data_IF_063003934124
#
_entry.id   IF_063003934124
#
_cell.length_a   1.000
_cell.length_b   1.000
_cell.length_c   1.000
_cell.angle_alpha   90.00
_cell.angle_beta   90.00
_cell.angle_gamma   90.00
#
_symmetry.space_group_name_H-M   'P 1'
#
loop_
_entity.id
_entity.type
_entity.pdbx_description
1 polymer ?
#
# COMPACT_ATOMS: atom_id res chain seq x y z
N UNK A 1 0.48 23.15 16.32
CA UNK A 1 0.20 21.64 17.01
C UNK A 1 0.12 21.89 18.80
N UNK A 2 -1.18 21.22 19.08
CA UNK A 2 -1.17 21.53 20.58
C UNK A 2 -0.62 20.04 21.42
N UNK A 3 0.17 20.29 22.22
CA UNK A 3 1.02 19.35 23.41
C UNK A 3 -0.12 19.09 24.20
N UNK A 4 -1.26 17.98 24.55
CA UNK A 4 -1.62 17.93 25.45
C UNK A 4 -2.92 17.30 25.47
N UNK A 5 -3.74 16.52 23.73
CA UNK A 5 -4.94 16.05 23.99
C UNK A 5 -4.44 14.61 24.32
N UNK A 6 -5.55 13.87 24.47
CA UNK A 6 -5.59 12.36 25.30
C UNK A 6 -5.07 11.50 23.97
N UNK A 7 -3.88 10.85 23.40
CA UNK A 7 -4.01 10.84 22.27
C UNK A 7 -4.13 9.14 22.91
N UNK A 8 -5.28 7.82 22.09
CA UNK A 8 -5.40 6.76 22.31
C UNK A 8 -4.33 6.47 20.91
N UNK A 9 -3.30 5.05 21.53
CA UNK A 9 -2.48 4.95 20.47
C UNK A 9 -2.11 3.35 21.12
N UNK A 10 -2.66 1.94 20.39
CA UNK A 10 -2.24 0.97 20.20
C UNK A 10 -1.78 0.50 18.77
N UNK A 11 -0.40 -0.11 19.34
CA UNK A 11 0.55 -0.77 17.97
C UNK A 11 -0.18 -1.59 16.91
N UNK A 12 -1.38 -2.10 17.30
CA UNK A 12 -2.08 -3.13 16.25
C UNK A 12 -2.76 -1.72 15.73
N UNK A 13 -3.09 -0.68 15.86
CA UNK A 13 -4.48 0.41 14.83
C UNK A 13 -3.15 1.27 13.99
N UNK A 14 -2.26 0.92 13.88
CA UNK A 14 -1.32 1.67 13.08
C UNK A 14 -0.88 0.34 11.63
N UNK A 15 -1.55 -0.67 11.70
CA UNK A 15 -0.91 -1.74 10.62
C UNK A 15 -1.98 -1.77 9.52
N UNK A 16 -1.02 -1.28 8.76
CA UNK A 16 -1.68 -0.77 7.30
C UNK A 16 -1.89 -2.54 6.25
N UNK A 17 -2.72 -2.81 6.21
CA UNK A 17 -2.75 -4.40 5.55
C UNK A 17 -2.79 -4.15 3.68
N UNK A 18 -3.11 -3.60 3.34
CA UNK A 18 -3.20 -3.20 1.87
C UNK A 18 -2.43 -2.87 1.22
N UNK A 19 -1.51 -2.70 2.40
CA UNK A 19 -0.06 -2.26 1.17
C UNK A 19 1.12 -3.23 1.11
N UNK A 20 1.85 -3.51 0.25
CA UNK A 20 2.56 -4.78 0.16
C UNK A 20 3.93 -4.44 -0.21
N UNK A 21 5.22 -4.59 -0.48
CA UNK A 21 6.30 -3.90 -0.98
C UNK A 21 6.76 -2.32 -0.22
N UNK A 22 8.05 -1.54 -0.84
CA UNK A 22 8.54 -0.64 0.16
C UNK A 22 8.13 0.03 -1.65
N UNK A 23 7.26 0.99 -1.34
CA UNK A 23 7.26 2.16 -2.82
C UNK A 23 8.46 2.98 -2.58
N UNK A 24 9.40 3.27 -1.53
CA UNK A 24 10.28 4.05 -2.51
C UNK A 24 11.53 3.48 -3.18
N UNK A 25 11.27 1.65 -3.04
CA UNK A 25 12.17 0.66 -3.76
C UNK A 25 11.98 0.11 -4.89
N UNK A 26 10.34 0.25 -4.98
CA UNK A 26 9.67 -0.61 -5.68
C UNK A 26 9.81 0.17 -7.39
N UNK A 27 10.16 -0.63 -8.40
CA UNK A 27 10.30 0.16 -9.65
C UNK A 27 9.10 0.03 -10.46
N UNK A 28 8.01 -0.53 -9.92
CA UNK A 28 6.78 -0.92 -10.52
C UNK A 28 5.90 -0.97 -9.18
N UNK A 29 4.60 0.15 -9.50
CA UNK A 29 3.59 0.05 -8.55
C UNK A 29 2.21 -0.55 -9.35
N UNK A 30 1.50 -1.54 -8.86
CA UNK A 30 0.43 -2.21 -8.89
C UNK A 30 -0.87 -1.49 -8.10
N UNK A 31 -1.64 -0.69 -8.94
CA UNK A 31 -2.68 -0.92 -7.92
C UNK A 31 -4.28 -1.90 -8.28
N UNK A 32 -4.52 -2.57 -7.75
CA UNK A 32 -5.47 -3.68 -7.77
C UNK A 32 -6.60 -3.49 -6.97
N UNK A 33 -7.62 -4.07 -7.11
CA UNK A 33 -8.88 -4.05 -6.42
C UNK A 33 -8.53 -5.51 -5.08
N UNK A 34 -9.11 -5.48 -4.10
CA UNK A 34 -8.86 -6.70 -3.23
C UNK A 34 -9.22 -7.93 -2.98
N UNK A 35 -10.16 -8.17 -4.30
CA UNK A 35 -10.85 -9.30 -4.67
C UNK A 35 -9.53 -10.32 -4.75
N UNK A 36 -8.32 -9.86 -5.90
CA UNK A 36 -7.73 -10.67 -6.38
C UNK A 36 -6.38 -10.54 -5.76
N UNK A 37 -6.12 -9.92 -4.35
CA UNK A 37 -4.74 -9.95 -3.19
C UNK A 37 -4.32 -11.10 -3.71
N UNK A 38 -4.90 -12.36 -3.42
CA UNK A 38 -4.55 -13.55 -3.40
C UNK A 38 -3.98 -14.38 -4.78
N UNK A 39 -4.40 -13.96 -5.67
CA UNK A 39 -3.38 -13.94 -7.39
C UNK A 39 -2.53 -13.06 -7.76
N UNK A 40 -2.66 -12.13 -7.13
CA UNK A 40 -1.59 -10.95 -7.09
C UNK A 40 -0.51 -10.80 -6.63
N UNK A 41 -0.60 -11.35 -4.93
CA UNK A 41 0.95 -11.75 -4.08
C UNK A 41 2.11 -13.15 -5.35
N UNK A 42 1.10 -14.20 -5.50
CA UNK A 42 2.43 -15.18 -6.03
C UNK A 42 2.21 -15.05 -7.75
N UNK A 43 1.68 -14.07 -8.61
CA UNK A 43 2.02 -13.18 -9.24
C UNK A 43 2.97 -12.32 -9.17
N UNK A 44 3.34 -11.39 -8.61
CA UNK A 44 4.18 -10.66 -7.85
C UNK A 44 5.53 -11.61 -7.72
N UNK A 45 5.46 -12.18 -6.75
CA UNK A 45 6.59 -13.36 -6.57
C UNK A 45 7.29 -13.86 -7.65
N UNK A 46 6.49 -14.08 -8.32
CA UNK A 46 6.57 -15.14 -9.84
C UNK A 46 7.37 -14.21 -10.73
N UNK A 47 6.66 -12.63 -10.80
CA UNK A 47 7.42 -11.55 -11.26
C UNK A 47 8.84 -11.22 -10.87
N UNK A 48 8.95 -10.96 -9.71
CA UNK A 48 10.43 -10.80 -8.62
C UNK A 48 11.55 -11.58 -9.59
N UNK A 49 10.99 -13.07 -9.30
CA UNK A 49 11.89 -14.06 -9.55
C UNK A 49 12.65 -14.22 -10.96
N UNK A 50 11.29 -13.84 -12.21
CA UNK A 50 11.88 -13.98 -13.35
C UNK A 50 12.62 -12.49 -13.88
N UNK A 51 12.49 -11.54 -13.03
CA UNK A 51 13.57 -9.82 -13.27
C UNK A 51 13.72 -9.32 -11.78
N UNK A 52 15.05 -9.85 -11.66
CA UNK A 52 16.11 -9.65 -10.50
C UNK A 52 16.28 -8.29 -10.57
N UNK A 53 16.11 -7.47 -11.55
CA UNK A 53 16.58 -6.00 -11.51
C UNK A 53 15.14 -5.03 -11.40
N UNK A 54 14.27 -5.64 -11.13
CA UNK A 54 13.03 -4.85 -10.96
C UNK A 54 13.06 -4.40 -9.43
N UNK A 55 14.15 -5.13 -8.42
CA UNK A 55 14.45 -4.91 -7.13
C UNK A 55 12.70 -5.02 -5.93
N UNK A 56 11.81 -4.84 -6.36
CA UNK A 56 11.02 -4.78 -5.54
C UNK A 56 9.43 -3.98 -6.45
N UNK A 57 8.50 -4.89 -5.90
CA UNK A 57 7.03 -4.01 -6.38
C UNK A 57 6.49 -3.93 -5.52
N UNK A 58 5.82 -2.53 -5.72
CA UNK A 58 5.02 -1.92 -4.43
C UNK A 58 3.87 -2.45 -4.83
N UNK A 59 2.51 -2.99 -4.40
CA UNK A 59 1.23 -3.29 -4.65
C UNK A 59 0.04 -2.41 -3.34
N UNK A 60 -1.22 -1.96 -3.89
CA UNK A 60 -1.89 -1.72 -2.68
C UNK A 60 -3.21 -2.50 -3.56
N UNK A 61 -3.71 -3.47 -2.21
CA UNK A 61 -5.03 -3.70 -2.50
C UNK A 61 -6.44 -3.27 -1.88
N UNK A 62 -6.38 -1.93 -1.98
CA UNK A 62 -6.73 -1.22 -1.39
C UNK A 62 -8.19 -1.20 -2.24
N UNK A 63 -9.79 -0.89 -1.46
CA UNK A 63 -10.78 -1.23 -2.41
C UNK A 63 -10.91 -0.06 -3.97
N UNK A 64 -11.39 -0.37 -5.00
CA UNK A 64 -11.80 0.47 -5.90
C UNK A 64 -11.92 2.21 -5.65
N UNK A 65 -13.52 2.20 -5.06
CA UNK A 65 -13.50 3.43 -4.73
C UNK A 65 -12.40 4.53 -4.10
N UNK A 66 -11.88 4.17 -2.80
CA UNK A 66 -10.92 4.81 -2.28
C UNK A 66 -9.72 5.08 -3.36
N UNK A 67 -9.55 4.14 -3.93
CA UNK A 67 -7.67 3.97 -4.65
C UNK A 67 -8.19 4.92 -6.24
N UNK A 68 -9.60 4.82 -6.99
CA UNK A 68 -10.05 5.56 -7.68
C UNK A 68 -9.75 7.37 -7.05
N UNK A 69 -10.12 7.60 -5.98
CA UNK A 69 -10.18 8.99 -4.84
C UNK A 69 -8.70 9.54 -4.85
N UNK A 70 -7.70 8.13 -4.67
CA UNK A 70 -6.47 8.72 -4.23
C UNK A 70 -5.85 8.79 -5.45
N UNK A 71 -5.94 8.57 -6.72
CA UNK A 71 -5.46 8.45 -8.45
C UNK A 71 -5.61 9.90 -8.73
N UNK A 72 -6.94 10.29 -8.43
CA UNK A 72 -7.29 11.55 -8.88
C UNK A 72 -6.85 12.84 -8.02
N UNK A 73 -6.67 12.48 -6.67
CA UNK A 73 -6.10 13.76 -5.85
C UNK A 73 -4.56 13.53 -5.81
N UNK A 74 -3.99 12.32 -5.92
CA UNK A 74 -2.24 12.72 -6.31
C UNK A 74 -1.39 12.39 -4.56
N UNK A 75 -2.66 11.81 -3.83
CA UNK A 75 -2.18 11.38 -2.81
C UNK A 75 -3.16 10.63 -1.76
N UNK A 76 -2.39 9.26 -1.10
CA UNK A 76 -3.26 8.12 -0.32
C UNK A 76 -2.96 8.44 1.03
N UNK A 77 -3.91 8.70 1.23
CA UNK A 77 -4.72 8.80 2.61
C UNK A 77 -4.98 7.33 3.78
N UNK A 78 -4.26 6.71 4.46
CA UNK A 78 -4.76 5.82 5.72
C UNK A 78 -4.82 5.84 7.14
N UNK A 79 -5.74 7.17 7.97
CA UNK A 79 -6.00 7.18 9.25
C UNK A 79 -4.81 8.65 9.16
N UNK A 80 -3.83 8.59 9.70
CA UNK A 80 -3.08 9.66 9.62
C UNK A 80 -1.65 9.72 8.71
N UNK A 81 -1.44 8.26 7.85
CA UNK A 81 -0.76 8.24 7.29
C UNK A 81 -0.56 8.76 5.60
N UNK A 82 0.23 9.65 5.08
CA UNK A 82 -0.17 9.98 3.89
C UNK A 82 1.26 9.36 2.84
N UNK A 83 1.00 9.32 1.76
CA UNK A 83 1.65 8.81 0.59
C UNK A 83 1.19 9.48 -0.53
#
# INVERSE_FOLDING_TARGET
>A
MADGEPRFAHAGSNIVLDFHGDPNRARLVVFSDGNHHMALEESVATFLAANPDAEDVFYATTPPGPLVSALKKGALHLGNLSL
#
